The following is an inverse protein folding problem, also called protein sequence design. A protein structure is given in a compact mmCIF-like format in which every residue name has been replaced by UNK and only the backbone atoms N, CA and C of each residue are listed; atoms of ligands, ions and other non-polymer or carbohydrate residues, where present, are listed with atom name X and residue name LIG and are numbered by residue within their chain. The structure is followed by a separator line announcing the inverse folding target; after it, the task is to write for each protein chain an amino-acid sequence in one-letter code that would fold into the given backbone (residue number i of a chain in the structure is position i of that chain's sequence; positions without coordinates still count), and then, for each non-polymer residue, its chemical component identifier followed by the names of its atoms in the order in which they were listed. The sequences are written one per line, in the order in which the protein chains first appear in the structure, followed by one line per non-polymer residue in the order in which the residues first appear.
data_IF_767807757804
#
_entry.id   IF_767807757804
#
_cell.length_a   1.000
_cell.length_b   1.000
_cell.length_c   1.000
_cell.angle_alpha   90.00
_cell.angle_beta   90.00
_cell.angle_gamma   90.00
#
_symmetry.space_group_name_H-M   'P 1'
#
loop_
_entity.id
_entity.type
_entity.pdbx_description
1 polymer ?
#
# COMPACT_ATOMS: atom_id res chain seq x y z
N UNK A 1 -6.71 -13.67 -9.29
CA UNK A 1 -4.82 -13.68 -9.81
C UNK A 1 -4.35 -14.92 -10.88
N UNK A 2 -4.55 -14.62 -11.97
CA UNK A 2 -4.96 -15.63 -12.84
C UNK A 2 -3.38 -16.43 -12.69
N UNK A 3 -3.21 -17.59 -12.78
CA UNK A 3 -1.94 -18.04 -12.67
C UNK A 3 -2.29 -19.74 -13.40
N UNK A 4 -0.57 -20.44 -13.55
CA UNK A 4 -0.35 -21.45 -14.17
C UNK A 4 -0.14 -22.47 -12.76
N UNK A 5 -0.74 -23.74 -12.46
CA UNK A 5 -0.14 -24.29 -11.21
C UNK A 5 0.01 -25.23 -11.40
N UNK A 6 1.40 -25.77 -11.32
CA UNK A 6 1.15 -27.48 -11.44
C UNK A 6 1.85 -28.23 -10.39
N UNK A 7 1.15 -29.32 -9.93
CA UNK A 7 1.23 -30.26 -8.62
C UNK A 7 1.86 -31.53 -8.81
N UNK A 8 3.01 -31.69 -8.60
CA UNK A 8 3.61 -32.90 -8.92
C UNK A 8 3.88 -33.97 -7.39
N UNK A 9 3.77 -34.86 -7.11
CA UNK A 9 3.71 -35.72 -5.80
C UNK A 9 5.13 -35.83 -6.14
N UNK A 10 6.29 -35.57 -5.17
CA UNK A 10 7.20 -35.64 -4.84
C UNK A 10 7.86 -37.20 -3.33
N UNK A 11 8.46 -37.79 -3.54
CA UNK A 11 8.38 -38.81 -2.40
C UNK A 11 9.14 -38.59 -1.39
N UNK A 12 8.73 -38.52 0.28
CA UNK A 12 8.80 -38.22 1.29
C UNK A 12 10.49 -38.76 1.08
N UNK A 13 11.87 -37.38 1.41
CA UNK A 13 13.16 -37.82 1.68
C UNK A 13 13.91 -37.47 0.66
N UNK A 14 13.36 -37.04 -0.75
CA UNK A 14 14.32 -37.04 -1.99
C UNK A 14 13.80 -36.26 -2.87
N UNK A 15 14.07 -34.60 -2.85
CA UNK A 15 13.61 -33.78 -3.01
C UNK A 15 14.12 -33.91 -5.00
N UNK A 16 14.88 -34.52 -5.56
CA UNK A 16 15.26 -35.04 -6.66
C UNK A 16 14.79 -36.28 -7.23
N UNK A 17 14.21 -36.83 -6.38
CA UNK A 17 13.61 -38.31 -7.12
C UNK A 17 12.35 -37.90 -8.35
N UNK A 18 12.65 -38.84 -8.99
CA UNK A 18 11.59 -39.13 -10.12
C UNK A 18 10.53 -39.28 -9.50
N UNK A 19 9.60 -38.74 -10.12
CA UNK A 19 7.69 -38.14 -9.93
C UNK A 19 7.39 -39.20 -9.79
N UNK A 20 7.10 -40.43 -8.27
CA UNK A 20 6.28 -41.64 -8.21
C UNK A 20 4.65 -41.27 -8.34
N UNK A 21 4.45 -41.28 -9.65
CA UNK A 21 3.08 -41.18 -10.33
C UNK A 21 2.02 -40.15 -9.81
N UNK A 22 2.08 -39.10 -9.78
CA UNK A 22 1.00 -37.97 -9.54
C UNK A 22 1.85 -36.75 -10.23
N UNK A 23 0.82 -35.98 -11.16
CA UNK A 23 0.91 -35.16 -11.82
C UNK A 23 -0.23 -34.18 -12.45
N UNK A 24 -0.26 -33.25 -12.13
CA UNK A 24 -1.68 -32.42 -12.32
C UNK A 24 -1.34 -30.51 -12.67
N UNK A 25 -1.66 -30.42 -14.01
CA UNK A 25 -1.75 -28.75 -14.07
C UNK A 25 -2.61 -28.23 -14.81
N UNK A 26 -3.08 -27.23 -14.42
CA UNK A 26 -4.40 -26.78 -14.82
C UNK A 26 -3.87 -25.22 -14.36
N UNK A 27 -4.84 -24.16 -15.39
CA UNK A 27 -4.84 -22.67 -15.36
C UNK A 27 -6.45 -21.93 -14.42
N UNK A 28 -6.04 -21.75 -13.54
CA UNK A 28 -7.27 -20.99 -12.65
C UNK A 28 -7.00 -19.50 -12.01
N UNK A 29 -8.12 -18.96 -11.59
CA UNK A 29 -8.27 -17.95 -10.75
C UNK A 29 -8.41 -17.98 -9.35
N UNK A 30 -7.41 -18.15 -8.84
CA UNK A 30 -7.07 -18.41 -7.38
C UNK A 30 -8.03 -17.52 -6.30
N UNK A 31 -8.72 -16.47 -6.86
CA UNK A 31 -9.97 -15.76 -5.76
C UNK A 31 -10.71 -16.03 -6.14
N UNK A 32 -11.32 -17.09 -7.33
CA UNK A 32 -12.73 -17.46 -7.72
C UNK A 32 -12.64 -19.02 -7.14
N UNK A 33 -13.51 -18.88 -6.24
CA UNK A 33 -13.71 -20.11 -5.04
C UNK A 33 -14.03 -21.17 -5.40
N UNK A 34 -15.04 -21.07 -6.50
CA UNK A 34 -15.53 -22.65 -7.53
C UNK A 34 -14.22 -22.92 -8.37
N UNK A 35 -13.34 -22.06 -8.82
CA UNK A 35 -12.08 -22.45 -9.83
C UNK A 35 -11.58 -23.22 -8.54
N UNK A 36 -10.84 -22.94 -7.37
CA UNK A 36 -10.11 -23.30 -6.34
C UNK A 36 -10.74 -25.11 -6.11
N UNK A 37 -12.16 -24.81 -6.01
CA UNK A 37 -12.49 -25.54 -5.55
C UNK A 37 -13.15 -27.64 -6.85
N UNK A 38 -12.78 -26.75 -7.56
CA UNK A 38 -12.64 -28.05 -9.11
C UNK A 38 -10.78 -28.46 -9.15
N UNK A 39 -10.17 -27.49 -8.97
CA UNK A 39 -8.60 -27.67 -9.19
C UNK A 39 -8.22 -28.77 -7.93
N UNK A 40 -9.02 -28.36 -6.35
CA UNK A 40 -8.48 -29.28 -5.38
C UNK A 40 -8.97 -30.77 -5.43
N UNK A 41 -10.55 -30.91 -6.16
CA UNK A 41 -10.83 -32.14 -6.49
C UNK A 41 -10.02 -32.79 -7.46
N UNK A 42 -9.58 -32.56 -8.87
CA UNK A 42 -9.19 -33.08 -10.26
C UNK A 42 -7.53 -33.05 -9.76
N UNK A 43 -6.97 -32.53 -8.93
CA UNK A 43 -5.36 -32.26 -8.22
C UNK A 43 -5.54 -33.82 -7.28
N UNK A 44 -6.65 -33.52 -6.54
CA UNK A 44 -6.54 -34.94 -5.62
C UNK A 44 -7.04 -36.38 -6.57
N UNK A 45 -7.63 -36.52 -6.96
CA UNK A 45 -8.16 -37.13 -8.23
C UNK A 45 -6.69 -38.02 -8.65
N UNK A 46 -6.03 -36.49 -9.03
CA UNK A 46 -4.78 -37.48 -10.15
C UNK A 46 -3.28 -37.42 -9.50
N UNK A 47 -3.05 -37.00 -8.40
CA UNK A 47 -2.18 -37.17 -6.98
C UNK A 47 -2.46 -38.11 -6.45
N UNK A 48 -3.48 -39.05 -6.49
CA UNK A 48 -4.04 -40.11 -5.15
C UNK A 48 -3.65 -39.42 -3.76
N UNK A 49 -4.28 -38.20 -3.71
CA UNK A 49 -3.61 -37.87 -2.30
C UNK A 49 -5.19 -37.22 -1.82
N UNK A 50 -5.70 -36.85 -0.27
CA UNK A 50 -7.07 -36.39 0.29
C UNK A 50 -6.95 -34.97 -0.42
N UNK A 51 -8.23 -34.40 -0.97
CA UNK A 51 -8.54 -33.09 -0.81
C UNK A 51 -7.82 -32.21 0.19
N UNK A 52 -8.12 -32.82 1.56
CA UNK A 52 -7.39 -31.31 2.86
C UNK A 52 -6.34 -30.96 2.56
N UNK A 53 -5.24 -32.35 2.22
CA UNK A 53 -4.01 -32.01 1.69
C UNK A 53 -3.92 -31.02 0.90
N UNK A 54 -4.11 -31.09 -0.62
CA UNK A 54 -4.18 -30.05 -1.88
C UNK A 54 -4.56 -28.78 -1.38
N UNK A 55 -5.89 -28.87 -0.47
CA UNK A 55 -6.52 -27.79 -0.15
C UNK A 55 -5.46 -26.85 1.14
N UNK A 56 -4.46 -27.54 1.57
CA UNK A 56 -3.96 -26.81 2.53
C UNK A 56 -2.63 -25.98 1.74
N UNK A 57 -2.00 -26.91 1.01
CA UNK A 57 -0.74 -26.40 0.02
C UNK A 57 -1.54 -25.26 -1.05
N UNK A 58 -2.90 -25.45 -1.22
CA UNK A 58 -2.95 -24.30 -2.23
C UNK A 58 -3.35 -23.23 -1.69
N UNK A 59 -3.76 -22.87 -0.27
CA UNK A 59 -3.71 -22.16 0.99
C UNK A 59 -2.58 -21.59 1.01
N UNK A 60 -1.41 -22.25 0.68
CA UNK A 60 0.11 -22.06 1.66
C UNK A 60 0.81 -20.91 0.34
N UNK A 61 0.37 -21.93 -0.75
CA UNK A 61 1.04 -20.79 -2.06
C UNK A 61 0.37 -19.42 -2.04
N UNK A 62 -1.10 -19.31 -1.90
CA UNK A 62 -1.70 -18.13 -2.00
C UNK A 62 -1.58 -17.67 -0.58
N UNK A 63 -1.02 -17.63 0.43
CA UNK A 63 -0.63 -16.82 1.32
C UNK A 63 0.89 -15.99 0.94
N UNK A 64 1.78 -16.66 0.03
CA UNK A 64 3.13 -16.53 0.00
C UNK A 64 3.10 -15.28 -2.03
N UNK A 65 1.57 -15.49 -2.61
CA UNK A 65 1.62 -15.09 -3.62
C UNK A 65 1.46 -13.72 -3.30
N UNK A 66 0.54 -13.11 -2.39
CA UNK A 66 0.08 -12.68 -1.04
C UNK A 66 1.34 -11.32 -0.94
N UNK A 67 1.75 -11.97 0.13
CA UNK A 67 3.49 -11.37 0.55
C UNK A 67 3.96 -10.93 -0.83
N UNK A 68 4.03 -11.53 -1.59
CA UNK A 68 4.92 -11.20 -3.18
C UNK A 68 4.57 -9.91 -3.97
N UNK A 69 2.73 -9.83 -3.80
CA UNK A 69 2.23 -8.60 -4.16
C UNK A 69 2.40 -7.47 -3.35
N UNK A 70 2.14 -7.82 -2.14
CA UNK A 70 2.41 -6.86 -1.22
C UNK A 70 3.94 -6.06 -1.44
N UNK A 71 4.42 -7.07 -1.13
CA UNK A 71 6.49 -6.35 -2.04
C UNK A 71 6.26 -5.72 -2.72
N UNK A 72 5.98 -6.19 -4.36
CA UNK A 72 5.65 -5.89 -5.12
C UNK A 72 5.35 -3.96 -5.24
N UNK A 73 4.05 -4.45 -4.57
CA UNK A 73 3.25 -3.05 -4.34
C UNK A 73 3.77 -2.08 -3.47
N UNK A 74 4.74 -2.40 -2.40
CA UNK A 74 6.00 -1.78 -1.77
C UNK A 74 7.11 -1.12 -2.46
N UNK A 75 7.57 -1.75 -3.27
CA UNK A 75 8.27 -1.27 -4.43
C UNK A 75 8.05 -0.68 -5.47
N UNK A 76 7.10 -0.67 -6.05
CA UNK A 76 6.40 0.58 -7.08
C UNK A 76 5.92 1.34 -6.18
N UNK A 77 5.54 1.56 -4.92
CA UNK A 77 5.03 2.69 -4.05
C UNK A 77 6.69 3.84 -3.72
N UNK A 78 7.53 2.97 -3.39
CA UNK A 78 8.86 3.42 -3.09
C UNK A 78 10.02 3.78 -4.23
N UNK A 79 9.56 3.11 -5.82
CA UNK A 79 10.16 3.98 -6.47
C UNK A 79 9.94 4.93 -7.01
N UNK A 80 8.27 5.53 -6.88
CA UNK A 80 7.33 6.95 -6.86
C UNK A 80 7.91 7.88 -6.64
N UNK A 81 8.79 7.67 -5.16
CA UNK A 81 8.88 8.46 -4.21
C UNK A 81 10.66 8.99 -4.25
N UNK A 82 11.38 8.04 -4.86
CA UNK A 82 12.74 8.01 -4.92
C UNK A 82 13.23 9.59 -6.31
N UNK A 83 12.23 9.65 -6.97
CA UNK A 83 12.42 10.20 -8.14
C UNK A 83 12.71 11.92 -7.95
N UNK A 84 12.15 12.26 -6.77
CA UNK A 84 12.37 13.64 -6.69
C UNK A 84 12.03 14.10 -5.31
N UNK A 85 13.49 14.47 -4.38
CA UNK A 85 13.72 14.76 -3.52
C UNK A 85 14.74 15.97 -4.16
N UNK A 86 14.58 17.36 -5.13
CA UNK A 86 14.83 18.24 -5.31
C UNK A 86 15.29 19.00 -4.04
N UNK A 87 16.40 18.67 -3.48
CA UNK A 87 17.75 19.30 -2.84
C UNK A 87 17.01 20.92 -2.98
N UNK A 88 16.34 21.67 -2.29
CA UNK A 88 16.32 23.10 -2.08
C UNK A 88 17.51 23.77 -1.74
N UNK A 89 17.62 25.16 -2.43
CA UNK A 89 18.99 26.09 -2.02
C UNK A 89 18.99 26.28 -0.83
N UNK A 90 19.54 26.91 0.28
CA UNK A 90 19.66 27.56 0.94
C UNK A 90 18.48 28.72 0.85
N UNK A 91 18.46 29.49 0.26
CA UNK A 91 17.88 30.65 -0.39
C UNK A 91 16.56 30.37 -0.80
N UNK A 92 16.31 29.64 -1.54
CA UNK A 92 14.66 28.83 -1.71
C UNK A 92 13.74 28.36 -0.82
N UNK A 93 14.78 27.56 0.38
CA UNK A 93 14.15 27.35 1.48
C UNK A 93 13.86 29.13 2.44
N UNK A 94 14.16 29.73 2.25
CA UNK A 94 14.24 30.98 3.09
C UNK A 94 12.92 31.51 2.51
N UNK A 95 13.10 31.83 1.75
CA UNK A 95 12.09 32.39 0.53
C UNK A 95 10.36 31.65 0.75
N UNK A 96 10.67 29.92 0.71
CA UNK A 96 9.51 29.27 1.04
C UNK A 96 9.10 29.44 2.03
N UNK A 97 10.00 29.73 3.29
CA UNK A 97 9.34 29.69 5.27
C UNK A 97 9.12 31.17 4.56
N UNK A 98 9.11 32.27 4.45
CA UNK A 98 8.66 33.40 4.77
C UNK A 98 7.41 33.31 3.91
N UNK A 99 7.16 32.62 2.56
CA UNK A 99 6.07 32.83 1.73
C UNK A 99 4.81 32.05 2.88
N UNK A 100 5.63 30.93 3.88
CA UNK A 100 4.29 30.25 4.53
C UNK A 100 4.60 31.06 5.49
N UNK A 101 5.28 31.86 6.39
CA UNK A 101 4.74 33.05 7.23
C UNK A 101 4.23 33.82 6.93
N UNK A 102 3.90 34.03 5.47
CA UNK A 102 3.40 35.71 5.86
C UNK A 102 1.64 35.81 5.85
N UNK A 103 1.08 36.80 6.88
CA UNK A 103 -0.19 36.74 7.47
C UNK A 103 -1.00 36.98 6.16
N UNK A 104 -0.59 37.02 4.98
CA UNK A 104 -1.62 37.32 3.71
C UNK A 104 -1.34 36.19 2.86
N UNK A 105 -0.89 35.31 3.42
CA UNK A 105 -1.00 33.80 2.65
C UNK A 105 -2.56 33.60 1.22
N UNK A 106 -3.15 33.53 2.23
CA UNK A 106 -4.31 33.16 1.32
C UNK A 106 -4.68 34.13 0.36
N UNK A 107 -4.59 35.28 0.49
CA UNK A 107 -4.76 36.09 -0.82
C UNK A 107 -4.18 35.68 -1.80
N UNK A 108 -2.29 35.88 -1.27
CA UNK A 108 -1.49 35.30 -2.41
C UNK A 108 -1.71 34.35 -3.14
N UNK A 109 -1.85 33.50 -2.33
CA UNK A 109 -2.44 32.45 -3.15
C UNK A 109 -3.73 32.00 -4.05
N UNK A 110 -4.58 32.86 -3.62
CA UNK A 110 -5.77 33.36 -4.64
C UNK A 110 -5.61 33.72 -6.02
N UNK A 111 -4.84 35.03 -6.11
CA UNK A 111 -3.91 36.02 -6.70
C UNK A 111 -3.28 34.89 -7.76
N UNK A 112 -2.20 34.49 -7.14
CA UNK A 112 -1.56 32.99 -7.70
C UNK A 112 -2.74 32.17 -8.28
N UNK A 113 -3.60 31.52 -8.32
CA UNK A 113 -4.42 30.65 -8.92
C UNK A 113 -5.23 31.35 -9.93
N UNK A 114 -5.71 33.19 -9.70
CA UNK A 114 -6.66 33.41 -10.94
C UNK A 114 -5.25 33.82 -11.62
N UNK A 115 -3.87 34.01 -11.51
CA UNK A 115 -3.23 34.17 -12.68
C UNK A 115 -2.68 33.29 -13.46
N UNK A 116 -3.16 32.16 -12.99
CA UNK A 116 -3.48 30.81 -14.00
C UNK A 116 -4.29 30.18 -14.35
N UNK A 117 -5.32 31.39 -14.63
CA UNK A 117 -6.31 31.19 -15.23
C UNK A 117 -7.69 30.28 -14.39
N UNK A 118 -7.44 29.96 -13.22
CA UNK A 118 -8.60 29.80 -12.62
C UNK A 118 -9.65 30.67 -11.81
N UNK A 119 -10.62 30.66 -12.75
CA UNK A 119 -11.44 31.89 -12.35
C UNK A 119 -12.65 30.71 -11.05
N UNK A 120 -13.23 31.37 -9.97
CA UNK A 120 -13.93 31.01 -9.21
C UNK A 120 -14.12 31.65 -8.20
N UNK A 121 -14.59 31.12 -6.81
CA UNK A 121 -15.26 32.10 -5.68
C UNK A 121 -13.59 31.36 -5.17
N UNK A 122 -12.91 32.18 -4.21
CA UNK A 122 -11.36 32.67 -3.42
C UNK A 122 -11.77 31.37 -2.36
N UNK A 123 -12.81 31.18 -2.02
CA UNK A 123 -13.20 30.17 -0.66
C UNK A 123 -12.80 28.93 -1.89
N UNK A 124 -13.45 28.75 -2.52
CA UNK A 124 -13.07 27.30 -3.66
C UNK A 124 -12.24 27.18 -4.09
N UNK A 125 -11.06 27.95 -4.34
CA UNK A 125 -9.79 28.08 -4.86
C UNK A 125 -8.88 27.91 -3.67
N UNK A 126 -9.17 28.42 -2.42
CA UNK A 126 -8.18 28.15 -1.33
C UNK A 126 -8.97 26.48 -0.68
N UNK A 127 -9.65 26.00 -0.63
CA UNK A 127 -10.33 24.60 -0.45
C UNK A 127 -9.79 23.57 -1.75
N UNK A 128 -9.76 24.08 -3.05
CA UNK A 128 -9.00 23.23 -4.17
C UNK A 128 -7.92 23.42 -3.78
N UNK A 129 -6.89 24.45 -3.57
CA UNK A 129 -5.43 24.09 -3.01
C UNK A 129 -5.36 23.10 -1.63
N UNK A 130 -6.04 23.63 -0.58
CA UNK A 130 -5.74 22.81 0.55
C UNK A 130 -6.45 21.34 0.48
N UNK A 131 -6.90 20.79 -0.92
CA UNK A 131 -7.71 19.56 -1.18
C UNK A 131 -6.65 18.88 -1.89
N UNK A 132 -5.22 19.67 -2.59
CA UNK A 132 -4.24 19.35 -3.55
C UNK A 132 -3.01 19.08 -2.41
N UNK A 133 -3.18 19.72 -1.16
CA UNK A 133 -1.88 19.97 -0.26
C UNK A 133 -1.87 18.61 0.66
N UNK A 134 -3.22 18.19 0.91
CA UNK A 134 -3.56 16.92 1.49
C UNK A 134 -3.68 15.30 1.27
N UNK A 135 -3.32 15.43 -0.39
CA UNK A 135 -2.99 14.28 -0.70
C UNK A 135 -1.23 14.11 -0.91
N UNK A 136 -0.80 15.55 -1.02
CA UNK A 136 0.55 15.55 -0.87
C UNK A 136 1.42 15.15 0.67
N UNK A 137 0.22 15.61 1.66
CA UNK A 137 0.51 15.09 3.14
C UNK A 137 0.74 14.24 3.77
N UNK A 138 -0.73 13.80 3.01
CA UNK A 138 -0.96 12.48 3.43
C UNK A 138 0.33 10.95 3.24
N UNK A 139 0.79 11.17 1.65
CA UNK A 139 2.26 11.25 0.89
C UNK A 139 4.00 11.49 1.83
N UNK A 140 3.46 12.68 2.55
CA UNK A 140 4.72 13.19 3.77
C UNK A 140 4.79 12.65 4.46
N UNK A 141 3.37 12.49 5.64
CA UNK A 141 3.33 12.00 6.61
C UNK A 141 3.70 10.74 6.85
N UNK A 142 3.07 9.35 5.41
CA UNK A 142 3.82 8.51 5.44
C UNK A 142 5.03 8.60 5.21
N UNK A 143 6.07 8.78 4.14
CA UNK A 143 7.17 8.85 4.39
C UNK A 143 8.02 9.67 5.30
N UNK A 144 8.04 10.00 6.27
CA UNK A 144 8.48 10.51 7.78
C UNK A 144 8.27 9.10 8.97
N UNK A 145 7.37 8.39 8.47
CA UNK A 145 6.97 7.53 9.36
C UNK A 145 7.26 6.01 8.92
N UNK A 146 8.60 6.19 7.68
CA UNK A 146 8.90 4.92 7.34
C UNK A 146 10.01 4.12 8.27
N UNK A 147 10.61 4.10 9.62
CA UNK A 147 11.14 3.41 10.54
C UNK A 147 10.60 3.63 11.80
N UNK A 148 9.88 3.75 12.42
CA UNK A 148 9.81 3.72 13.62
C UNK A 148 8.55 3.29 14.48
N UNK A 149 8.21 2.41 14.46
CA UNK A 149 7.35 0.79 15.47
C UNK A 149 6.15 1.33 15.73
N UNK A 150 5.47 0.89 15.28
CA UNK A 150 3.61 1.20 15.46
C UNK A 150 3.55 0.81 16.74
N UNK A 151 4.34 0.82 17.75
CA UNK A 151 3.82 1.00 19.46
C UNK A 151 3.88 2.48 19.86
N UNK A 152 4.97 3.15 19.04
CA UNK A 152 5.37 5.04 19.16
C UNK A 152 3.94 5.17 18.74
N UNK A 153 3.59 4.96 17.47
CA UNK A 153 1.76 5.01 16.62
C UNK A 153 1.06 5.48 18.06
N UNK A 154 0.60 4.50 18.03
CA UNK A 154 -0.15 4.08 19.63
C UNK A 154 -0.13 4.95 20.69
N UNK A 155 1.35 5.51 20.84
CA UNK A 155 1.36 6.43 22.27
C UNK A 155 1.07 8.11 21.76
N UNK A 156 1.36 8.73 20.77
CA UNK A 156 1.48 9.69 20.13
C UNK A 156 -0.40 9.96 19.62
N UNK A 157 -0.82 8.94 19.33
CA UNK A 157 -2.29 9.27 18.84
C UNK A 157 -3.16 9.31 20.44
N UNK A 158 -2.48 8.27 21.77
CA UNK A 158 -3.00 8.46 22.74
C UNK A 158 -2.48 10.06 23.37
N UNK A 159 -1.69 10.25 23.40
CA UNK A 159 -0.92 11.85 23.91
C UNK A 159 -1.88 12.95 23.30
N UNK A 160 -1.87 12.65 21.66
CA UNK A 160 -2.49 13.75 21.26
C UNK A 160 -4.09 14.34 21.45
N UNK A 161 -4.88 12.37 21.32
CA UNK A 161 -5.82 12.43 21.88
C UNK A 161 -6.20 13.10 23.63
N UNK A 162 -5.46 13.05 24.08
CA UNK A 162 -5.36 13.41 26.01
C UNK A 162 -5.06 14.88 25.95
N UNK A 163 -4.48 15.51 25.01
CA UNK A 163 -4.30 16.94 24.85
C UNK A 163 -5.78 18.08 23.99
N UNK A 164 -5.89 17.11 23.09
CA UNK A 164 -7.20 17.72 23.04
C UNK A 164 -8.30 17.73 23.60
N UNK A 165 -8.93 16.73 24.49
CA UNK A 165 -9.69 16.54 25.63
C UNK A 165 -9.42 17.18 27.06
N UNK A 166 -7.97 17.78 26.75
CA UNK A 166 -8.16 18.69 28.35
C UNK A 166 -7.66 20.21 27.79
N UNK A 167 -8.17 20.72 26.35
CA UNK A 167 -8.66 21.98 26.20
C UNK A 167 -9.76 21.74 25.83
N UNK A 168 -10.41 20.47 25.66
CA UNK A 168 -11.76 20.89 25.34
C UNK A 168 -12.52 21.31 27.20
N UNK A 169 -12.22 20.79 27.98
CA UNK A 169 -12.65 20.69 29.37
C UNK A 169 -11.94 21.78 30.48
N UNK A 170 -11.49 22.71 29.45
CA UNK A 170 -10.70 24.08 30.01
C UNK A 170 -11.39 25.47 29.14
N UNK A 171 -12.60 24.79 28.71
CA UNK A 171 -13.49 26.38 28.13
C UNK A 171 -14.66 25.78 28.55
#
# INVERSE_FOLDING_TARGET
MRVNLQVRRVPAGEPDAEPIAGYHMDTLDLYAARARAVFVRQAAIELGLGEDGVKRELGAVLLRLEALQDELLTQARGERHASDVRVLSADDEAQALALLRAPDLPARIVADLQSLGVVGEDTNLLAAYLAALSRKQQCQQRAAIGETDTKALGRVLRSSQATLAAVEKST
#
